data_IF_219213868584
#
_entry.id   IF_219213868584
#
_cell.length_a   1.000
_cell.length_b   1.000
_cell.length_c   1.000
_cell.angle_alpha   90.00
_cell.angle_beta   90.00
_cell.angle_gamma   90.00
#
_symmetry.space_group_name_H-M   'P 1'
#
loop_
_entity.id
_entity.type
_entity.pdbx_description
1 polymer ?
#
# COMPACT_ATOMS: atom_id res chain seq x y z
N UNK A 1 -12.25 19.32 -6.48
CA UNK A 1 -10.50 19.21 -6.49
C UNK A 1 -10.55 17.59 -6.07
N UNK A 2 -10.50 16.77 -6.95
CA UNK A 2 -10.75 14.95 -6.65
C UNK A 2 -9.16 14.83 -6.48
N UNK A 3 -8.90 14.39 -5.36
CA UNK A 3 -7.22 14.11 -4.92
C UNK A 3 -7.96 12.57 -3.96
N UNK A 4 -7.88 12.08 -5.34
CA UNK A 4 -7.34 10.30 -5.48
C UNK A 4 -7.45 10.14 -6.81
N UNK A 5 -5.74 9.73 -7.47
CA UNK A 5 -5.53 9.49 -8.70
C UNK A 5 -6.54 7.69 -8.34
N UNK A 6 -6.75 7.09 -9.55
CA UNK A 6 -7.90 6.27 -10.42
C UNK A 6 -7.06 4.99 -9.78
N UNK A 7 -6.27 4.55 -8.73
CA UNK A 7 -6.09 3.05 -8.24
C UNK A 7 -6.56 2.97 -7.29
N UNK A 8 -6.90 3.88 -6.08
CA UNK A 8 -7.74 3.41 -5.27
C UNK A 8 -9.18 3.51 -4.64
N UNK A 9 -10.00 2.71 -3.63
CA UNK A 9 -11.23 2.77 -4.02
C UNK A 9 -12.20 2.76 -2.63
N UNK A 10 -12.58 3.19 -2.40
CA UNK A 10 -13.15 3.53 -0.99
C UNK A 10 -14.77 3.09 -1.50
N UNK A 11 -15.07 1.88 -0.36
CA UNK A 11 -16.50 1.68 -0.19
C UNK A 11 -16.93 1.82 1.22
N UNK A 12 -17.86 2.80 1.26
CA UNK A 12 -18.46 3.27 2.27
C UNK A 12 -19.12 1.78 3.20
N UNK A 13 -19.94 1.42 2.43
CA UNK A 13 -20.99 0.52 2.92
C UNK A 13 -20.35 -0.71 3.60
N UNK A 14 -19.31 -0.84 3.20
CA UNK A 14 -17.87 -1.91 3.94
C UNK A 14 -17.14 -1.72 4.49
N UNK A 15 -16.72 -0.44 4.37
CA UNK A 15 -15.98 0.30 5.00
C UNK A 15 -14.32 -0.24 4.62
N UNK A 16 -14.36 -0.55 2.92
CA UNK A 16 -13.26 -0.83 2.92
C UNK A 16 -12.33 -0.02 1.90
N UNK A 17 -10.66 0.15 1.84
CA UNK A 17 -10.61 1.08 1.14
C UNK A 17 -9.32 -0.52 0.29
N UNK A 18 -9.13 -0.37 -0.96
CA UNK A 18 -8.98 -1.33 -1.61
C UNK A 18 -7.90 -0.52 -3.00
N UNK A 19 -6.52 -1.28 -2.85
CA UNK A 19 -5.54 -0.90 -3.56
C UNK A 19 -5.52 -1.79 -4.91
N UNK A 20 -5.62 -1.56 -6.39
CA UNK A 20 -5.74 -2.50 -7.50
C UNK A 20 -4.37 -3.01 -7.94
N UNK A 21 -3.24 -2.20 -7.66
CA UNK A 21 -2.14 -2.97 -7.58
C UNK A 21 -0.83 -2.10 -6.61
N UNK A 22 -1.56 -2.62 -5.99
CA UNK A 22 -0.16 -1.99 -4.63
C UNK A 22 1.08 -2.22 -4.73
N UNK A 23 1.85 -1.02 -4.56
CA UNK A 23 3.25 -1.19 -4.65
C UNK A 23 3.90 -0.51 -3.01
N UNK A 24 5.25 -0.41 -3.29
CA UNK A 24 5.81 0.28 -1.76
C UNK A 24 5.51 1.65 -1.63
N UNK A 25 5.43 2.22 -2.88
CA UNK A 25 4.77 3.55 -2.52
C UNK A 25 3.50 3.71 -1.72
N UNK A 26 2.54 2.89 -1.95
CA UNK A 26 1.49 2.80 -0.67
C UNK A 26 1.74 2.53 0.26
N UNK A 27 3.01 2.32 1.01
CA UNK A 27 3.28 2.30 2.11
C UNK A 27 2.87 3.31 2.88
N UNK A 28 2.57 3.39 4.47
CA UNK A 28 2.33 4.51 5.07
C UNK A 28 1.27 3.97 6.18
N UNK A 29 1.08 4.72 7.35
CA UNK A 29 0.24 4.92 8.13
C UNK A 29 -1.11 5.16 7.38
N UNK A 30 -2.38 4.24 7.73
CA UNK A 30 -3.90 4.39 7.77
C UNK A 30 -4.66 4.41 9.03
N UNK A 31 -5.61 5.18 8.55
CA UNK A 31 -6.61 5.22 9.60
C UNK A 31 -7.97 5.70 8.56
N UNK A 32 -8.86 5.14 9.53
CA UNK A 32 -10.05 5.28 8.80
C UNK A 32 -10.80 6.61 9.70
N UNK A 33 -11.85 7.75 8.83
CA UNK A 33 -12.72 8.68 9.42
C UNK A 33 -14.01 8.71 8.58
N UNK A 34 -14.80 8.38 9.74
CA UNK A 34 -16.16 8.58 8.95
C UNK A 34 -17.02 9.99 9.65
N UNK A 35 -17.58 10.57 8.87
CA UNK A 35 -18.33 11.90 8.67
C UNK A 35 -19.82 11.79 8.60
N UNK A 36 -20.60 11.88 9.37
CA UNK A 36 -21.76 12.19 9.14
C UNK A 36 -22.71 13.85 9.57
N UNK A 37 -23.94 13.95 9.99
CA UNK A 37 -24.33 15.39 9.88
C UNK A 37 -23.98 15.55 11.46
N UNK A 38 -23.90 14.68 12.52
CA UNK A 38 -23.73 15.37 13.38
C UNK A 38 -22.00 15.73 13.82
N UNK A 39 -21.29 15.02 12.89
CA UNK A 39 -19.92 15.40 12.91
C UNK A 39 -18.76 14.23 12.63
N UNK A 40 -17.58 14.34 12.82
CA UNK A 40 -16.85 13.13 12.51
C UNK A 40 -15.91 12.23 13.44
N UNK A 41 -15.84 11.43 13.28
CA UNK A 41 -14.65 10.64 14.33
C UNK A 41 -14.04 9.81 13.04
N UNK A 42 -12.16 9.35 13.93
CA UNK A 42 -11.68 9.01 13.29
C UNK A 42 -10.98 7.87 13.91
N UNK A 43 -10.44 6.40 13.57
CA UNK A 43 -10.43 5.20 14.02
C UNK A 43 -9.28 5.81 15.18
N UNK A 44 -9.31 5.15 17.05
CA UNK A 44 -8.15 4.84 17.60
C UNK A 44 -7.11 4.57 17.23
N UNK A 45 -7.16 3.10 16.65
CA UNK A 45 -6.00 2.15 15.72
C UNK A 45 -5.47 2.54 14.48
N UNK A 46 -4.20 3.09 14.45
CA UNK A 46 -3.59 3.06 12.77
C UNK A 46 -3.18 1.59 12.45
N UNK A 47 -2.93 1.36 11.09
CA UNK A 47 -2.61 0.40 10.42
C UNK A 47 -1.49 0.71 9.83
N UNK A 48 -0.65 0.05 9.89
CA UNK A 48 0.67 0.53 9.21
C UNK A 48 0.91 -0.94 8.06
N UNK A 49 0.91 -0.40 6.72
CA UNK A 49 0.90 -1.07 5.66
C UNK A 49 2.00 -0.99 5.04
N UNK A 50 2.67 -2.43 4.81
CA UNK A 50 4.55 -2.48 4.57
C UNK A 50 4.40 -3.45 3.46
N UNK A 51 4.77 -3.22 2.39
CA UNK A 51 4.54 -3.68 0.72
C UNK A 51 6.17 -3.73 0.82
N UNK A 52 6.30 -5.07 0.86
CA UNK A 52 7.91 -5.30 0.01
C UNK A 52 8.04 -5.57 -1.92
N UNK A 53 8.71 -4.65 -2.25
CA UNK A 53 9.41 -5.77 -3.38
C UNK A 53 9.90 -6.32 -3.30
N UNK A 54 9.39 -7.73 -4.32
CA UNK A 54 10.50 -8.86 -4.34
C UNK A 54 11.57 -8.54 -4.66
N UNK A 55 12.71 -8.63 -4.37
CA UNK A 55 14.41 -8.74 -4.55
C UNK A 55 14.61 -9.67 -5.54
N UNK A 56 14.84 -9.77 -6.66
CA UNK A 56 15.38 -10.47 -7.68
C UNK A 56 16.48 -10.91 -7.06
N UNK A 57 16.58 -11.87 -5.90
CA UNK A 57 17.70 -12.87 -6.19
C UNK A 57 17.73 -13.63 -7.50
N UNK A 58 18.32 -13.18 -8.24
CA UNK A 58 18.64 -13.90 -9.61
C UNK A 58 19.97 -14.59 -8.90
N UNK A 59 19.53 -16.20 -8.53
CA UNK A 59 20.35 -17.02 -8.50
C UNK A 59 20.84 -17.60 -9.48
N UNK A 60 21.43 -16.91 -11.14
CA UNK A 60 22.37 -18.21 -11.94
C UNK A 60 23.31 -18.85 -11.24
N UNK A 61 22.63 -20.30 -11.36
CA UNK A 61 23.61 -21.35 -11.40
C UNK A 61 24.65 -21.23 -10.53
N UNK A 62 24.46 -21.03 -9.20
CA UNK A 62 26.27 -20.81 -8.16
C UNK A 62 27.22 -20.42 -8.51
N UNK A 63 27.43 -19.69 -9.59
CA UNK A 63 28.68 -19.11 -10.07
C UNK A 63 28.94 -18.34 -9.83
N UNK A 64 30.18 -17.34 -9.17
CA UNK A 64 30.31 -15.99 -8.92
C UNK A 64 31.19 -15.68 -10.21
N UNK A 65 30.42 -14.92 -11.31
CA UNK A 65 31.00 -14.48 -12.40
C UNK A 65 31.98 -13.41 -12.17
N UNK A 66 33.66 -14.04 -11.19
CA UNK A 66 34.72 -13.11 -10.91
C UNK A 66 35.04 -13.12 -12.57
N UNK A 67 35.37 -11.89 -13.32
CA UNK A 67 36.39 -11.26 -14.29
C UNK A 67 36.54 -12.61 -15.00
N UNK A 68 35.50 -12.92 -16.47
CA UNK A 68 36.24 -13.16 -17.44
C UNK A 68 36.77 -11.94 -18.66
N UNK A 69 38.15 -11.83 -18.33
CA UNK A 69 38.39 -10.94 -19.64
C UNK A 69 38.94 -9.53 -19.05
#
# INVERSE_FOLDING_TARGET
VRLTEKTHQINNKERTLTFKSASPDDNGLYYCCAKNAAGHVCSNANFTLNIIEPTVEWYYDNELLTNKS
#
